data_IF_074031181543
#
_entry.id   IF_074031181543
#
_cell.length_a   1.000
_cell.length_b   1.000
_cell.length_c   1.000
_cell.angle_alpha   90.00
_cell.angle_beta   90.00
_cell.angle_gamma   90.00
#
_symmetry.space_group_name_H-M   'P 1'
#
loop_
_entity.id
_entity.type
_entity.pdbx_description
1 polymer ?
#
# COMPACT_ATOMS: atom_id res chain seq x y z
N UNK A 1 26.12 -4.15 9.34
CA UNK A 1 27.12 -5.35 8.96
C UNK A 1 26.86 -6.60 9.65
N UNK A 2 27.99 -6.34 10.60
CA UNK A 2 28.50 -6.81 11.02
C UNK A 2 27.69 -8.12 12.53
N UNK A 3 26.70 -6.87 12.64
CA UNK A 3 25.42 -7.58 13.52
C UNK A 3 24.74 -8.85 13.21
N UNK A 4 23.84 -8.32 11.84
CA UNK A 4 23.11 -9.08 11.55
C UNK A 4 23.43 -10.41 11.15
N UNK A 5 24.74 -10.52 10.32
CA UNK A 5 25.63 -11.81 10.38
C UNK A 5 25.57 -12.60 11.41
N UNK A 6 26.50 -11.81 12.19
CA UNK A 6 26.11 -12.77 13.50
C UNK A 6 24.90 -13.41 13.76
N UNK A 7 23.95 -12.34 14.07
CA UNK A 7 22.69 -13.24 14.24
C UNK A 7 22.39 -14.16 13.43
N UNK A 8 22.39 -13.92 12.54
CA UNK A 8 22.02 -15.20 11.09
C UNK A 8 22.73 -16.60 11.30
N UNK A 9 23.85 -16.34 12.21
CA UNK A 9 24.72 -17.74 12.41
C UNK A 9 24.38 -18.64 13.53
N UNK A 10 23.11 -17.89 14.33
CA UNK A 10 22.78 -18.27 15.45
C UNK A 10 21.53 -19.21 15.27
N UNK A 11 21.99 -20.26 16.16
CA UNK A 11 20.91 -21.32 16.02
C UNK A 11 19.74 -21.21 16.39
N UNK A 12 19.47 -20.49 17.64
CA UNK A 12 17.94 -19.95 17.51
C UNK A 12 16.93 -19.09 16.63
N UNK A 13 17.87 -18.46 15.83
CA UNK A 13 17.56 -17.41 14.45
C UNK A 13 17.15 -18.21 13.32
N UNK A 14 18.09 -19.57 13.15
CA UNK A 14 18.12 -20.61 12.12
C UNK A 14 16.79 -21.34 12.72
N UNK A 15 16.47 -21.59 13.73
CA UNK A 15 15.43 -22.68 14.21
C UNK A 15 14.07 -22.40 14.14
N UNK A 16 13.81 -20.75 14.29
CA UNK A 16 12.68 -19.63 14.14
C UNK A 16 12.14 -19.87 12.68
N UNK A 17 13.34 -19.22 12.36
CA UNK A 17 13.38 -18.91 10.29
C UNK A 17 13.09 -20.61 10.16
N UNK A 18 13.57 -21.60 10.08
CA UNK A 18 13.06 -22.72 9.45
C UNK A 18 11.63 -23.27 9.87
N UNK A 19 11.48 -23.67 11.21
CA UNK A 19 9.92 -23.21 11.92
C UNK A 19 8.74 -21.90 11.19
N UNK A 20 9.15 -20.71 11.02
CA UNK A 20 8.34 -19.70 10.07
C UNK A 20 8.22 -20.36 8.30
N UNK A 21 8.95 -21.28 8.21
CA UNK A 21 8.49 -22.03 6.91
C UNK A 21 7.50 -22.57 6.87
N UNK A 22 7.26 -23.59 7.84
CA UNK A 22 6.83 -24.36 7.88
C UNK A 22 4.95 -23.63 8.32
N UNK A 23 5.04 -22.34 9.21
CA UNK A 23 3.89 -22.28 9.74
C UNK A 23 3.94 -20.49 10.58
N UNK A 24 2.73 -20.39 11.13
CA UNK A 24 3.16 -19.35 12.00
C UNK A 24 4.04 -19.63 13.16
N UNK A 25 4.41 -18.53 13.87
CA UNK A 25 5.88 -19.08 14.94
C UNK A 25 5.27 -17.70 16.00
N UNK A 26 5.40 -17.63 17.00
CA UNK A 26 5.40 -16.89 18.27
C UNK A 26 6.65 -16.93 18.80
N UNK A 27 6.93 -15.47 18.35
CA UNK A 27 8.55 -15.55 19.28
C UNK A 27 8.27 -14.11 20.11
N UNK A 28 9.07 -13.97 21.51
CA UNK A 28 8.54 -13.53 22.54
C UNK A 28 10.14 -12.91 22.72
N UNK A 29 9.82 -11.48 22.64
CA UNK A 29 11.03 -10.95 22.69
C UNK A 29 11.06 -10.25 23.82
N UNK A 30 12.23 -10.26 24.45
CA UNK A 30 12.21 -9.71 25.88
C UNK A 30 12.68 -7.95 25.93
N UNK A 31 13.58 -7.62 24.66
CA UNK A 31 13.83 -6.47 24.21
C UNK A 31 12.99 -6.12 23.20
N UNK A 32 12.11 -5.31 23.47
CA UNK A 32 11.31 -4.83 22.25
C UNK A 32 12.49 -3.74 21.21
N UNK A 33 12.86 -3.28 21.50
CA UNK A 33 13.99 -2.43 20.75
C UNK A 33 15.04 -3.42 19.77
N UNK A 34 15.43 -4.66 19.96
CA UNK A 34 16.25 -5.62 19.29
C UNK A 34 15.27 -6.03 18.12
N UNK A 35 14.19 -6.07 17.69
CA UNK A 35 13.15 -6.88 17.18
C UNK A 35 13.47 -6.20 15.74
N UNK A 36 13.93 -5.42 15.65
CA UNK A 36 14.35 -4.75 14.00
C UNK A 36 15.90 -5.82 13.29
N UNK A 37 16.31 -5.84 14.05
CA UNK A 37 17.90 -6.51 13.95
C UNK A 37 17.07 -8.14 13.90
N UNK A 38 16.46 -8.59 14.62
CA UNK A 38 16.32 -9.76 14.43
C UNK A 38 15.55 -10.41 12.84
N UNK A 39 14.25 -9.21 12.91
CA UNK A 39 13.44 -9.15 11.55
C UNK A 39 14.75 -9.22 10.44
N UNK A 40 15.28 -8.06 10.72
CA UNK A 40 16.11 -8.43 9.86
C UNK A 40 17.14 -9.73 9.10
N UNK A 41 17.83 -10.21 10.36
CA UNK A 41 18.72 -11.60 10.63
C UNK A 41 17.79 -12.55 10.09
N UNK A 42 16.00 -12.69 10.05
CA UNK A 42 15.40 -13.79 9.60
C UNK A 42 14.99 -13.86 8.36
N UNK A 43 14.72 -11.95 8.06
CA UNK A 43 14.35 -11.96 6.75
C UNK A 43 15.68 -12.76 5.28
N UNK A 44 16.80 -12.53 5.46
CA UNK A 44 18.20 -12.87 4.38
C UNK A 44 17.39 -12.87 3.36
N UNK A 45 17.41 -14.06 2.93
CA UNK A 45 17.08 -14.46 1.44
C UNK A 45 15.34 -14.68 1.04
N UNK A 46 14.38 -14.64 2.48
CA UNK A 46 13.08 -14.39 2.18
C UNK A 46 12.87 -13.66 1.16
N UNK A 47 11.88 -14.24 0.38
CA UNK A 47 11.38 -13.34 -0.76
C UNK A 47 10.29 -12.81 -0.41
N UNK A 48 9.09 -13.45 0.59
CA UNK A 48 8.32 -12.85 1.39
C UNK A 48 7.88 -13.35 2.59
N UNK A 49 7.61 -12.48 3.75
CA UNK A 49 7.53 -12.22 4.97
C UNK A 49 6.92 -11.72 5.49
N UNK A 50 6.24 -11.87 6.64
CA UNK A 50 4.93 -11.20 7.28
C UNK A 50 5.12 -11.67 8.95
N UNK A 51 5.17 -10.43 9.24
CA UNK A 51 5.47 -10.06 10.76
C UNK A 51 4.43 -9.13 11.54
N UNK A 52 3.63 -9.81 12.50
CA UNK A 52 2.25 -9.09 13.32
C UNK A 52 3.24 -8.69 14.82
N UNK A 53 3.17 -7.65 15.40
CA UNK A 53 3.97 -7.16 16.35
C UNK A 53 2.21 -6.34 17.12
N UNK A 54 3.26 -6.37 18.34
CA UNK A 54 1.79 -6.26 19.59
C UNK A 54 0.97 -5.10 19.36
N UNK A 55 1.98 -4.19 18.80
CA UNK A 55 0.87 -2.70 19.42
C UNK A 55 1.88 -1.50 18.07
N UNK A 56 1.42 -0.84 17.89
CA UNK A 56 2.20 0.57 17.12
C UNK A 56 3.72 1.08 17.79
N UNK A 57 3.87 1.06 18.80
CA UNK A 57 5.28 1.17 19.15
C UNK A 57 6.36 0.68 18.97
N UNK A 58 5.76 -0.70 19.20
CA UNK A 58 7.03 -2.30 18.48
C UNK A 58 6.81 -1.71 17.56
N UNK A 59 5.57 -1.64 16.12
CA UNK A 59 5.79 -1.69 15.30
C UNK A 59 6.43 -0.65 14.91
N UNK A 60 6.76 0.68 14.64
CA UNK A 60 7.58 1.68 14.73
C UNK A 60 8.84 1.25 15.10
N UNK A 61 9.34 0.85 16.08
CA UNK A 61 10.23 0.35 16.81
C UNK A 61 11.38 -0.66 15.82
N UNK A 62 10.68 -1.41 15.66
CA UNK A 62 11.14 -2.28 14.72
C UNK A 62 11.57 -1.74 13.39
N UNK A 63 10.54 -1.35 12.71
CA UNK A 63 10.64 -0.37 10.98
C UNK A 63 11.78 0.57 11.16
N UNK A 64 12.00 1.26 11.93
CA UNK A 64 13.02 2.46 12.23
C UNK A 64 13.98 1.57 12.56
N UNK A 65 14.58 -0.05 12.56
CA UNK A 65 15.99 -0.22 12.68
C UNK A 65 16.22 -1.48 11.35
N UNK A 66 14.86 -1.23 10.26
CA UNK A 66 15.36 -1.47 9.08
C UNK A 66 15.94 -0.93 7.85
N UNK A 67 17.19 -0.59 8.25
CA UNK A 67 18.40 -0.21 6.87
C UNK A 67 18.94 -0.44 6.56
N UNK A 68 18.88 -2.32 6.41
CA UNK A 68 19.21 -3.15 5.59
C UNK A 68 17.84 -3.72 4.28
N UNK A 69 17.11 -2.91 4.10
CA UNK A 69 15.72 -3.10 3.13
C UNK A 69 15.72 -2.10 2.39
N UNK A 70 15.42 -2.06 1.27
CA UNK A 70 14.83 -1.21 0.40
C UNK A 70 13.56 -1.15 1.05
N UNK A 71 12.74 0.35 0.92
CA UNK A 71 12.23 1.11 1.42
C UNK A 71 10.91 0.38 0.52
N UNK A 72 10.75 0.43 -0.85
CA UNK A 72 9.93 0.07 -1.59
C UNK A 72 9.42 -1.65 -1.49
N UNK A 73 9.90 -2.44 -0.59
CA UNK A 73 9.67 -3.87 -0.28
C UNK A 73 9.54 -4.27 1.40
N UNK A 74 9.46 -2.90 2.06
CA UNK A 74 8.53 -2.61 3.10
C UNK A 74 7.45 -2.48 2.85
N UNK A 75 6.51 -2.69 4.07
CA UNK A 75 4.89 -2.54 3.97
C UNK A 75 4.13 -2.77 4.93
N UNK A 76 3.85 -1.32 5.56
CA UNK A 76 3.31 -1.29 6.71
C UNK A 76 1.96 -1.21 7.05
N UNK A 77 1.63 -2.14 8.05
CA UNK A 77 -0.25 -1.91 8.56
C UNK A 77 -0.60 -1.16 9.52
N UNK A 78 -0.40 0.03 9.86
CA UNK A 78 -0.55 0.92 10.88
C UNK A 78 -1.88 0.77 11.43
N UNK A 79 -2.25 0.92 12.52
CA UNK A 79 -3.52 1.01 13.12
C UNK A 79 -4.45 2.13 12.58
N UNK A 80 -3.96 3.44 12.82
CA UNK A 80 -4.24 4.64 12.38
C UNK A 80 -5.11 5.00 11.02
N UNK A 81 -4.87 3.81 10.39
CA UNK A 81 -6.48 4.23 9.08
C UNK A 81 -7.60 3.69 9.57
N UNK A 82 -7.46 2.39 9.97
CA UNK A 82 -8.89 1.72 10.74
C UNK A 82 -9.57 2.47 12.02
N UNK A 83 -9.29 3.50 12.60
CA UNK A 83 -9.92 3.76 13.17
C UNK A 83 -10.80 4.91 13.17
N UNK A 84 -10.76 5.57 11.82
CA UNK A 84 -11.30 6.55 11.26
C UNK A 84 -12.42 6.05 10.57
N UNK A 85 -13.55 6.73 10.31
CA UNK A 85 -15.23 6.17 9.66
C UNK A 85 -15.17 6.59 8.54
N UNK A 86 -13.88 7.99 8.26
CA UNK A 86 -14.08 8.83 7.19
C UNK A 86 -12.63 8.82 6.55
N UNK A 87 -12.32 7.79 5.16
CA UNK A 87 -11.32 8.09 4.10
C UNK A 87 -11.58 9.77 4.13
N UNK A 88 -12.13 10.36 3.91
CA UNK A 88 -12.50 11.88 2.74
C UNK A 88 -10.60 12.40 3.25
N UNK A 89 -10.64 12.31 4.47
CA UNK A 89 -9.78 13.60 5.03
C UNK A 89 -8.51 12.66 4.93
N UNK A 90 -7.86 11.45 4.50
CA UNK A 90 -6.03 11.06 4.65
C UNK A 90 -5.58 11.62 3.22
N UNK A 91 -4.93 12.49 3.15
CA UNK A 91 -4.44 11.91 2.10
C UNK A 91 -2.54 11.85 3.07
N UNK A 92 -2.57 11.62 4.22
CA UNK A 92 -1.41 11.18 5.05
C UNK A 92 -0.43 10.16 4.28
N UNK A 93 0.72 10.41 4.22
CA UNK A 93 1.74 9.24 4.04
C UNK A 93 1.40 7.90 4.33
N UNK A 94 0.99 7.79 5.25
CA UNK A 94 0.98 6.50 6.41
C UNK A 94 -0.19 5.73 5.43
N UNK A 95 -1.75 6.88 5.03
CA UNK A 95 -2.55 5.71 4.19
C UNK A 95 -2.80 5.75 2.73
N UNK A 96 -1.39 6.25 1.97
CA UNK A 96 -0.57 5.84 0.83
C UNK A 96 0.11 4.85 1.36
N UNK A 97 0.74 4.37 2.00
CA UNK A 97 1.45 3.14 2.49
C UNK A 97 0.49 1.90 2.80
N UNK A 98 -0.40 2.31 3.26
CA UNK A 98 -1.17 0.98 3.66
C UNK A 98 -1.67 0.59 2.73
N UNK A 99 -2.44 1.63 1.43
CA UNK A 99 -2.98 1.42 0.49
C UNK A 99 -2.35 0.17 -0.85
N UNK A 100 -1.19 1.14 -0.75
CA UNK A 100 -0.09 -0.09 -1.86
C UNK A 100 0.40 -1.26 -0.96
N UNK A 101 0.28 -1.08 0.25
CA UNK A 101 0.82 -2.20 1.21
C UNK A 101 -0.59 -3.77 0.74
N UNK A 102 -1.47 -3.13 1.19
CA UNK A 102 -2.59 -4.24 0.51
C UNK A 102 -2.59 -4.46 -0.74
N UNK A 103 -2.58 -3.50 -1.46
CA UNK A 103 -2.58 -3.67 -3.02
C UNK A 103 -1.30 -5.13 -3.53
N UNK A 104 0.19 -4.32 -2.64
CA UNK A 104 1.17 -5.50 -2.96
C UNK A 104 0.61 -7.09 -2.16
N UNK A 105 0.15 -7.15 -1.14
CA UNK A 105 -0.30 -8.40 -0.51
C UNK A 105 -0.84 -8.68 -1.20
N UNK A 106 -2.22 -8.49 -1.87
CA UNK A 106 -3.34 -9.20 -2.83
C UNK A 106 -2.80 -9.12 -4.40
N UNK A 107 -1.74 -8.42 -4.95
CA UNK A 107 -0.75 -8.92 -6.33
C UNK A 107 0.17 -10.33 -6.08
N UNK A 108 0.33 -10.73 -5.33
CA UNK A 108 1.39 -12.01 -4.40
C UNK A 108 2.87 -10.94 -4.14
N UNK A 109 2.53 -9.69 -4.26
CA UNK A 109 4.54 -8.76 -4.52
C UNK A 109 4.93 -9.30 -3.46
N UNK A 110 6.57 -9.93 -3.73
CA UNK A 110 7.76 -9.73 -3.03
C UNK A 110 8.01 -8.77 -1.92
N UNK A 111 7.98 -9.18 -0.86
CA UNK A 111 8.44 -7.82 0.45
C UNK A 111 7.82 -8.67 1.82
N UNK A 112 8.62 -7.77 2.57
CA UNK A 112 8.28 -7.60 4.23
C UNK A 112 7.46 -6.58 4.46
N UNK A 113 6.32 -7.81 5.17
CA UNK A 113 4.53 -6.95 5.56
C UNK A 113 4.77 -7.17 6.95
N UNK A 114 4.65 -6.00 7.51
CA UNK A 114 4.57 -5.37 8.69
C UNK A 114 2.83 -5.63 9.21
N UNK A 115 2.08 -5.48 10.29
CA UNK A 115 1.02 -5.65 10.77
C UNK A 115 1.20 -5.46 12.59
N UNK A 116 0.06 -4.96 13.41
CA UNK A 116 0.36 -5.08 14.48
C UNK A 116 -1.71 -6.31 14.66
N UNK A 117 -1.14 -6.58 15.69
CA UNK A 117 -2.26 -7.65 16.33
C UNK A 117 -3.98 -6.86 16.22
N UNK A 118 -3.49 -5.85 16.34
CA UNK A 118 -5.10 -4.74 16.21
C UNK A 118 -5.46 -4.31 14.53
N UNK A 119 -4.31 -4.08 13.90
CA UNK A 119 -4.52 -3.70 12.65
C UNK A 119 -5.08 -5.33 11.39
N UNK A 120 -4.72 -6.14 11.88
CA UNK A 120 -5.48 -7.83 11.58
C UNK A 120 -6.59 -7.93 11.65
N UNK A 121 -7.37 -7.51 13.03
CA UNK A 121 -8.30 -7.81 13.53
C UNK A 121 -9.42 -7.28 12.69
N UNK A 122 -9.04 -5.07 12.93
CA UNK A 122 -9.75 -4.85 11.90
C UNK A 122 -9.79 -5.13 10.38
N UNK A 123 -11.07 -5.04 9.96
CA UNK A 123 -11.31 -5.74 8.53
C UNK A 123 -10.53 -5.50 7.56
N UNK A 124 -9.25 -6.73 7.23
CA UNK A 124 -8.59 -6.10 5.69
C UNK A 124 -9.56 -5.62 4.83
N UNK A 125 -9.41 -4.53 4.32
CA UNK A 125 -10.57 -3.83 3.04
C UNK A 125 -10.11 -5.07 1.67
N UNK A 126 -11.58 -5.44 1.09
CA UNK A 126 -11.44 -6.27 -0.22
C UNK A 126 -11.11 -5.58 -1.24
N UNK A 127 -9.93 -6.40 -1.57
CA UNK A 127 -9.48 -5.59 -2.63
C UNK A 127 -10.00 -5.86 -4.11
N UNK A 128 -10.80 -5.02 -4.68
CA UNK A 128 -12.01 -4.81 -5.85
C UNK A 128 -10.65 -5.57 -7.22
N UNK A 129 -10.68 -6.23 -7.83
CA UNK A 129 -9.38 -6.92 -8.68
C UNK A 129 -10.59 -6.20 -10.14
N UNK A 130 -11.21 -5.22 -10.54
CA UNK A 130 -11.56 -4.66 -11.71
C UNK A 130 -9.97 -4.11 -12.31
N UNK A 131 -10.35 -4.55 -13.35
CA UNK A 131 -8.68 -3.59 -14.30
C UNK A 131 -8.53 -2.34 -14.27
N UNK A 132 -7.38 -2.15 -13.99
CA UNK A 132 -6.72 -0.33 -13.94
C UNK A 132 -7.34 -0.17 -15.43
N UNK A 133 -7.49 1.59 -15.07
CA UNK A 133 -7.48 2.02 -16.42
C UNK A 133 -6.23 2.47 -17.25
N UNK A 134 -6.09 1.70 -18.55
CA UNK A 134 -5.32 2.71 -19.10
C UNK A 134 -5.77 3.25 -20.17
N UNK A 135 -4.61 4.22 -20.13
CA UNK A 135 -4.62 5.58 -21.73
C UNK A 135 -3.53 5.57 -22.29
N UNK A 136 -3.14 5.23 -23.13
CA UNK A 136 -2.20 5.66 -23.95
C UNK A 136 -2.60 6.79 -25.24
N UNK A 137 -0.93 7.54 -25.73
CA UNK A 137 -1.23 8.24 -26.66
C UNK A 137 -1.75 7.51 -27.97
N UNK A 138 -2.91 7.88 -28.37
CA UNK A 138 -3.16 7.54 -29.80
C UNK A 138 -4.30 6.40 -29.31
N UNK A 139 -4.51 6.33 -28.26
CA UNK A 139 -6.07 5.34 -27.90
C UNK A 139 -7.35 6.15 -28.39
N UNK A 140 -8.28 5.97 -28.85
CA UNK A 140 -9.26 5.93 -29.53
C UNK A 140 -10.37 6.17 -28.60
N UNK A 141 -11.08 7.19 -27.64
CA UNK A 141 -11.55 6.39 -26.37
C UNK A 141 -12.51 7.19 -25.94
N UNK A 142 -13.77 7.45 -24.97
CA UNK A 142 -14.84 8.10 -25.14
C UNK A 142 -14.43 8.78 -23.71
N UNK A 143 -14.22 10.29 -23.36
CA UNK A 143 -14.05 10.78 -22.06
C UNK A 143 -15.17 10.22 -20.85
N UNK A 144 -16.49 10.23 -21.11
CA UNK A 144 -17.33 9.62 -20.69
C UNK A 144 -17.19 8.49 -20.09
N UNK A 145 -16.71 7.53 -21.19
CA UNK A 145 -16.28 5.74 -20.33
C UNK A 145 -15.24 6.29 -19.23
N UNK A 146 -14.53 7.04 -19.30
CA UNK A 146 -13.36 7.05 -17.98
C UNK A 146 -13.63 7.69 -17.01
N UNK A 147 -14.92 8.42 -17.12
CA UNK A 147 -15.93 9.18 -15.93
C UNK A 147 -16.55 8.24 -14.97
N UNK A 148 -17.18 7.63 -15.96
CA UNK A 148 -18.39 6.65 -15.46
C UNK A 148 -17.55 5.54 -14.32
N UNK A 149 -16.20 5.24 -14.67
CA UNK A 149 -15.45 4.46 -14.10
C UNK A 149 -14.13 5.17 -13.06
N UNK A 150 -14.08 6.49 -13.22
CA UNK A 150 -13.19 7.24 -11.97
C UNK A 150 -14.70 7.40 -11.40
N UNK A 151 -15.88 7.95 -11.81
CA UNK A 151 -16.99 7.89 -10.30
C UNK A 151 -17.27 6.80 -9.40
N UNK A 152 -17.47 5.90 -10.81
CA UNK A 152 -17.18 4.03 -9.52
C UNK A 152 -16.15 4.00 -8.65
N UNK A 153 -15.37 4.34 -8.55
CA UNK A 153 -13.90 4.36 -8.35
C UNK A 153 -14.07 5.29 -6.76
N UNK A 154 -15.18 6.34 -6.60
CA UNK A 154 -14.87 7.21 -6.03
C UNK A 154 -14.03 8.31 -6.16
N UNK A 155 -13.79 8.49 -6.97
CA UNK A 155 -12.80 9.80 -7.76
C UNK A 155 -14.26 10.88 -7.38
N UNK A 156 -13.55 11.88 -7.13
CA UNK A 156 -14.34 13.37 -7.10
C UNK A 156 -14.28 14.19 -8.51
N UNK A 157 -15.40 14.71 -9.53
CA UNK A 157 -15.69 15.54 -10.30
C UNK A 157 -14.93 16.67 -9.54
N UNK A 158 -13.85 17.67 -10.17
CA UNK A 158 -13.54 19.10 -9.59
C UNK A 158 -13.78 19.95 -10.73
N UNK A 159 -13.53 21.30 -10.51
CA UNK A 159 -13.01 22.02 -11.11
C UNK A 159 -11.77 21.82 -11.60
N UNK A 160 -11.05 21.92 -10.37
CA UNK A 160 -9.44 21.98 -10.51
C UNK A 160 -8.88 20.45 -10.05
N UNK A 161 -7.96 19.96 -10.54
CA UNK A 161 -7.45 18.50 -10.26
C UNK A 161 -6.17 19.00 -9.16
N UNK A 162 -6.50 19.19 -7.87
CA UNK A 162 -5.78 19.78 -6.76
C UNK A 162 -5.05 18.73 -5.95
N UNK A 163 -6.09 17.43 -5.99
CA UNK A 163 -5.59 16.37 -4.99
C UNK A 163 -5.85 14.97 -5.63
N UNK A 164 -5.11 13.90 -4.76
CA UNK A 164 -5.52 12.67 -5.09
C UNK A 164 -7.12 12.17 -5.11
N UNK A 165 -7.15 11.36 -6.02
CA UNK A 165 -8.57 11.03 -6.37
C UNK A 165 -9.68 11.60 -6.44
N UNK A 166 -9.03 12.83 -7.22
CA UNK A 166 -9.69 13.82 -8.34
C UNK A 166 -9.53 13.39 -9.60
N UNK A 167 -10.39 14.55 -10.33
CA UNK A 167 -10.27 14.60 -11.74
C UNK A 167 -11.39 15.85 -12.29
N UNK A 168 -10.77 16.30 -13.08
CA UNK A 168 -11.15 18.10 -13.66
C UNK A 168 -11.31 17.64 -15.08
N UNK A 169 -12.75 17.99 -15.91
CA UNK A 169 -12.51 17.64 -17.54
C UNK A 169 -13.04 19.29 -18.19
N UNK A 170 -12.16 19.68 -19.13
CA UNK A 170 -12.42 21.30 -19.51
C UNK A 170 -12.33 21.29 -20.67
N UNK A 171 -13.61 21.06 -21.66
CA UNK A 171 -13.36 20.90 -22.83
C UNK A 171 -12.78 19.05 -23.39
N UNK A 172 -11.83 19.53 -24.12
CA UNK A 172 -10.75 18.71 -24.82
C UNK A 172 -9.55 18.05 -23.73
N UNK A 173 -9.51 18.28 -22.30
CA UNK A 173 -8.60 18.60 -21.54
C UNK A 173 -9.22 17.43 -20.41
N UNK A 174 -8.70 16.49 -20.35
CA UNK A 174 -9.17 15.93 -18.45
C UNK A 174 -7.53 15.50 -17.68
N UNK A 175 -7.88 16.36 -16.69
CA UNK A 175 -6.64 15.87 -15.40
C UNK A 175 -7.18 15.07 -14.71
N UNK A 176 -6.12 14.39 -13.96
CA UNK A 176 -6.53 13.01 -13.13
C UNK A 176 -5.04 13.00 -12.28
N UNK A 177 -5.75 12.77 -11.02
CA UNK A 177 -4.23 12.91 -10.31
C UNK A 177 -5.34 11.31 -9.70
N UNK A 178 -4.07 10.56 -9.60
CA UNK A 178 -4.24 9.01 -9.55
C UNK A 178 -3.96 8.55 -8.21
N UNK A 179 -4.48 7.89 -7.09
CA UNK A 179 -4.56 7.80 -5.73
C UNK A 179 -3.22 7.34 -5.30
N UNK A 180 -2.26 6.67 -6.39
CA UNK A 180 -0.62 5.96 -5.74
C UNK A 180 -0.14 6.87 -6.67
N UNK A 181 -0.30 8.02 -7.07
CA UNK A 181 0.67 8.93 -7.90
C UNK A 181 1.20 9.72 -7.32
N UNK A 182 2.34 10.38 -7.49
CA UNK A 182 2.94 11.72 -6.69
C UNK A 182 2.25 12.88 -7.55
N UNK A 183 2.03 12.97 -8.81
CA UNK A 183 1.64 13.99 -9.54
C UNK A 183 0.50 13.96 -10.47
N UNK A 184 -0.89 14.56 -11.10
CA UNK A 184 -1.51 14.56 -11.81
C UNK A 184 -1.21 14.35 -13.00
N UNK A 185 -2.18 13.76 -14.15
CA UNK A 185 -1.75 13.70 -15.06
C UNK A 185 -2.78 14.54 -15.98
N UNK A 186 -2.09 15.76 -17.35
CA UNK A 186 -3.09 16.20 -17.65
C UNK A 186 -3.17 15.46 -19.62
N UNK A 187 -4.33 15.31 -19.97
CA UNK A 187 -4.75 14.10 -20.95
C UNK A 187 -5.26 15.32 -22.22
N UNK A 188 -4.82 15.16 -23.38
CA UNK A 188 -6.03 16.11 -24.21
C UNK A 188 -6.24 15.33 -25.18
N UNK A 189 -7.24 15.52 -25.56
CA UNK A 189 -8.24 14.85 -26.61
C UNK A 189 -8.49 16.05 -27.30
N UNK A 190 -8.29 15.08 -29.24
CA UNK A 190 -9.41 15.44 -30.14
C UNK A 190 -10.30 14.52 -30.63
N UNK A 191 -11.51 14.94 -30.16
CA UNK A 191 -12.26 14.67 -30.03
C UNK A 191 -12.79 13.15 -29.13
N UNK A 192 -12.46 11.80 -29.53
CA UNK A 192 -12.07 10.80 -28.61
C UNK A 192 -10.93 10.28 -28.71
N UNK A 193 -9.88 10.89 -29.74
CA UNK A 193 -8.27 10.32 -29.67
C UNK A 193 -7.99 11.19 -28.53
N UNK A 194 -6.99 10.53 -27.84
CA UNK A 194 -5.63 11.40 -26.99
C UNK A 194 -4.44 11.33 -27.93
N UNK A 195 -4.32 13.10 -27.75
CA UNK A 195 -3.26 13.45 -28.35
C UNK A 195 -1.82 13.51 -27.71
N UNK A 196 -2.08 14.02 -26.47
CA UNK A 196 -0.93 14.38 -25.89
C UNK A 196 -1.34 13.85 -24.30
N UNK A 197 -0.34 13.65 -23.29
CA UNK A 197 -0.42 13.15 -22.46
C UNK A 197 1.08 14.04 -21.77
N UNK A 198 0.76 14.63 -20.42
CA UNK A 198 1.61 15.34 -19.22
C UNK A 198 1.24 15.13 -18.33
N UNK A 199 2.20 14.51 -17.25
CA UNK A 199 2.28 14.85 -15.58
C UNK A 199 2.65 16.56 -15.38
N UNK A 200 1.83 17.02 -14.30
CA UNK A 200 2.28 18.66 -13.68
C UNK A 200 1.94 18.99 -12.19
N UNK A 201 2.86 19.89 -12.22
CA UNK A 201 2.47 20.53 -10.68
C UNK A 201 1.02 20.77 -10.75
N UNK A 202 0.91 20.60 -9.26
CA UNK A 202 -0.37 20.76 -8.92
C UNK A 202 -0.24 22.88 -8.45
N UNK A 203 0.76 22.44 -7.98
CA UNK A 203 0.53 24.31 -7.29
C UNK A 203 1.17 25.23 -8.53
N UNK A 204 2.08 24.84 -9.27
CA UNK A 204 2.50 25.95 -10.54
C UNK A 204 1.51 25.64 -11.83
N UNK A 205 0.61 24.62 -11.84
CA UNK A 205 0.18 23.87 -13.22
C UNK A 205 1.40 23.74 -14.68
N UNK A 206 2.31 23.87 -14.23
CA UNK A 206 3.38 23.68 -15.10
C UNK A 206 3.73 21.96 -15.33
N UNK A 207 4.62 21.82 -16.72
CA UNK A 207 4.49 20.58 -16.92
C UNK A 207 5.75 20.16 -16.40
N UNK A 208 5.62 18.77 -15.73
CA UNK A 208 7.06 18.23 -15.29
C UNK A 208 7.34 17.41 -15.94
N UNK A 209 6.89 16.34 -17.20
CA UNK A 209 7.34 15.59 -17.92
C UNK A 209 6.05 14.64 -18.74
N UNK A 210 6.45 14.68 -20.28
CA UNK A 210 5.82 13.98 -21.35
C UNK A 210 5.40 12.34 -20.49
N UNK A 211 4.40 12.37 -20.82
CA UNK A 211 3.66 10.45 -20.25
C UNK A 211 3.60 10.28 -21.47
N UNK A 212 3.52 9.06 -22.09
CA UNK A 212 3.15 8.10 -22.91
C UNK A 212 2.18 7.35 -23.10
N UNK A 213 1.61 7.21 -21.70
CA UNK A 213 0.68 6.46 -20.51
C UNK A 213 0.35 6.28 -19.60
N UNK A 214 -0.75 6.21 -18.88
CA UNK A 214 -1.22 6.11 -17.99
C UNK A 214 -1.80 5.37 -17.34
N UNK A 215 -1.38 4.53 -15.89
CA UNK A 215 -2.31 3.28 -15.38
C UNK A 215 -2.79 3.97 -13.96
N UNK A 216 -4.42 4.24 -14.16
CA UNK A 216 -5.02 4.11 -13.06
C UNK A 216 -5.69 3.38 -12.36
N UNK A 217 -4.94 2.75 -11.28
CA UNK A 217 -5.95 1.80 -10.49
C UNK A 217 -6.66 1.89 -9.37
N UNK A 218 -8.12 1.29 -9.31
CA UNK A 218 -8.68 1.63 -8.04
C UNK A 218 -8.55 1.56 -6.84
N UNK A 219 -9.19 2.77 -6.11
CA UNK A 219 -8.78 3.14 -4.95
C UNK A 219 -9.24 1.83 -4.06
N UNK A 220 -8.51 1.48 -2.85
CA UNK A 220 -8.65 0.67 -1.62
C UNK A 220 -10.51 1.09 -1.21
N UNK A 221 -11.68 0.76 -1.57
CA UNK A 221 -12.86 0.82 -0.88
C UNK A 221 -12.47 0.31 0.68
N UNK A 222 -12.89 0.88 1.35
CA UNK A 222 -13.20 0.36 2.98
C UNK A 222 -14.55 0.39 2.64
N UNK A 223 -15.37 -0.77 2.78
CA UNK A 223 -16.82 -0.97 3.40
C UNK A 223 -16.77 -0.83 4.46
N UNK A 224 -17.59 -0.16 5.11
CA UNK A 224 -17.89 0.12 6.35
C UNK A 224 -17.87 -0.77 7.33
N UNK A 225 -17.34 -1.22 8.30
CA UNK A 225 -17.61 -1.96 9.75
C UNK A 225 -18.88 -2.18 9.76
N UNK A 226 -19.63 -3.11 9.51
CA UNK A 226 -21.00 -3.63 9.97
C UNK A 226 -20.20 -4.71 10.95
N UNK A 227 -20.78 -4.45 12.48
CA UNK A 227 -20.17 -5.36 13.56
C UNK A 227 -20.01 -6.67 13.23
N UNK A 228 -18.97 -7.70 13.13
CA UNK A 228 -18.70 -8.99 12.81
C UNK A 228 -18.32 -9.31 14.36
N UNK A 229 -19.37 -10.24 14.49
CA UNK A 229 -19.31 -11.36 15.22
C UNK A 229 -18.14 -12.50 14.89
N UNK A 230 -17.03 -12.34 16.16
CA UNK A 230 -15.86 -12.88 15.96
C UNK A 230 -16.51 -14.77 16.21
N UNK A 231 -16.24 -15.55 15.43
CA UNK A 231 -16.16 -16.87 14.92
C UNK A 231 -13.99 -16.76 15.53
N UNK A 232 -14.04 -17.40 16.43
CA UNK A 232 -12.83 -18.22 17.13
C UNK A 232 -11.33 -18.55 15.72
N UNK A 233 -10.66 -17.23 15.57
CA UNK A 233 -9.09 -17.77 15.39
C UNK A 233 -8.26 -18.58 16.15
N UNK A 234 -8.36 -19.89 16.25
CA UNK A 234 -7.26 -20.61 17.11
C UNK A 234 -6.28 -20.22 16.82
N UNK A 235 -5.50 -19.05 17.76
CA UNK A 235 -3.67 -19.20 17.96
C UNK A 235 -3.08 -20.35 18.14
N UNK A 236 -1.89 -20.41 17.46
CA UNK A 236 -1.79 -21.76 17.31
C UNK A 236 -0.64 -21.97 18.87
N UNK A 237 -0.60 -23.27 18.94
CA UNK A 237 0.16 -23.31 20.36
C UNK A 237 1.49 -22.56 20.84
N UNK A 238 1.74 -22.23 22.07
CA UNK A 238 2.97 -21.63 22.65
C UNK A 238 3.92 -22.45 22.05
N UNK A 239 5.34 -22.37 21.70
CA UNK A 239 6.46 -22.58 22.04
C UNK A 239 6.88 -21.72 23.04
N UNK A 240 7.23 -22.25 24.03
CA UNK A 240 7.97 -21.19 24.68
C UNK A 240 9.00 -21.76 24.78
N UNK A 241 10.56 -21.51 24.03
CA UNK A 241 11.72 -21.31 24.43
C UNK A 241 12.71 -20.48 25.58
#
# INVERSE_FOLDING_TARGET
MEIIEHLQKQKKIKDITRAAKKGPVVVNMTEPALTGFVVQAMIGNIKKAAFILNDTKHLNLCTNNLSYIEENKINVFGESILATNTIDEFTTLESEQYEQGIKNLYKGKRGVYFATTKSIKDNIPEFNTDKPIVIKEGDITKQKDIFNKLEKWGYKNTDWCISKKMYAARGGIVDIFPALEQHPTRIEFDGNTVVSMRKFDVGTQESINQATKISIEQPLIMKGVSSVSYTHLTLPTKLTV
#
